data_IF_615671073803
#
_entry.id   IF_615671073803
#
_cell.length_a   1.000
_cell.length_b   1.000
_cell.length_c   1.000
_cell.angle_alpha   90.00
_cell.angle_beta   90.00
_cell.angle_gamma   90.00
#
_symmetry.space_group_name_H-M   'P 1'
#
loop_
_entity.id
_entity.type
_entity.pdbx_description
1 polymer ?
#
# COMPACT_ATOMS: atom_id res chain seq x y z
N UNK A 1 57.29 -16.91 17.24
CA UNK A 1 55.71 -15.32 17.18
C UNK A 1 55.95 -15.10 16.23
N UNK A 2 54.63 -15.57 15.24
CA UNK A 2 54.03 -14.89 13.94
C UNK A 2 52.39 -15.20 13.59
N UNK A 3 52.25 -14.69 13.95
CA UNK A 3 50.33 -15.19 13.63
C UNK A 3 50.16 -14.58 12.34
N UNK A 4 49.97 -15.67 11.15
CA UNK A 4 48.78 -15.13 9.87
C UNK A 4 47.95 -14.75 9.99
N UNK A 5 47.88 -13.63 9.30
CA UNK A 5 46.81 -12.32 9.22
C UNK A 5 45.54 -12.99 8.65
N UNK A 6 44.39 -13.18 9.64
CA UNK A 6 43.24 -13.68 8.92
C UNK A 6 42.51 -12.20 7.51
N UNK A 7 42.20 -13.28 7.11
CA UNK A 7 41.45 -12.23 5.40
C UNK A 7 40.29 -11.55 5.94
N UNK A 8 40.95 -10.24 5.77
CA UNK A 8 39.83 -9.22 5.85
C UNK A 8 38.55 -9.17 4.81
N UNK A 9 38.71 -9.44 3.23
CA UNK A 9 37.84 -9.31 3.21
C UNK A 9 36.49 -10.05 3.20
N UNK A 10 36.46 -10.89 4.06
CA UNK A 10 35.58 -12.08 4.48
C UNK A 10 34.61 -11.85 5.44
N UNK A 11 35.02 -10.84 6.43
CA UNK A 11 34.21 -9.89 7.12
C UNK A 11 33.68 -8.60 6.67
N UNK A 12 34.07 -8.29 5.96
CA UNK A 12 33.21 -7.00 4.97
C UNK A 12 32.05 -6.97 4.39
N UNK A 13 31.73 -8.94 4.11
CA UNK A 13 30.37 -9.66 3.51
C UNK A 13 29.65 -9.25 4.17
N UNK A 14 30.14 -10.25 5.89
CA UNK A 14 29.27 -10.37 6.70
C UNK A 14 29.24 -9.58 7.70
N UNK A 15 29.43 -8.30 7.91
CA UNK A 15 28.97 -7.21 8.76
C UNK A 15 27.95 -6.24 7.85
N UNK A 16 28.16 -6.21 5.85
CA UNK A 16 27.26 -5.75 5.20
C UNK A 16 26.11 -6.59 5.45
N UNK A 17 26.04 -7.85 5.79
CA UNK A 17 24.50 -8.75 5.47
C UNK A 17 23.70 -8.67 6.71
N UNK A 18 24.41 -8.49 7.91
CA UNK A 18 24.13 -9.02 9.08
C UNK A 18 23.62 -7.49 9.75
N UNK A 19 23.84 -6.36 8.98
CA UNK A 19 23.32 -4.62 8.61
C UNK A 19 22.13 -4.69 8.01
N UNK A 20 21.82 -5.38 6.77
CA UNK A 20 21.01 -5.34 6.10
C UNK A 20 19.55 -6.36 6.50
N UNK A 21 20.13 -7.38 7.06
CA UNK A 21 19.22 -8.45 7.52
C UNK A 21 18.31 -7.73 9.05
N UNK A 22 19.28 -6.86 10.10
CA UNK A 22 19.02 -6.18 11.55
C UNK A 22 18.03 -4.89 10.46
N UNK A 23 18.13 -4.10 9.52
CA UNK A 23 17.25 -3.47 9.33
C UNK A 23 16.22 -3.84 8.44
N UNK A 24 15.79 -4.98 7.61
CA UNK A 24 15.00 -5.56 7.46
C UNK A 24 14.08 -6.06 8.44
N UNK A 25 14.36 -6.43 9.93
CA UNK A 25 14.15 -6.79 11.08
C UNK A 25 13.46 -5.77 11.25
N UNK A 26 13.97 -4.64 11.27
CA UNK A 26 13.66 -3.37 12.46
C UNK A 26 12.55 -2.98 11.40
N UNK A 27 12.93 -2.96 9.98
CA UNK A 27 11.60 -2.17 9.21
C UNK A 27 10.39 -3.20 9.30
N UNK A 28 10.25 -4.40 9.25
CA UNK A 28 9.38 -5.13 8.98
C UNK A 28 8.77 -5.48 10.56
N UNK A 29 9.26 -5.51 11.81
CA UNK A 29 9.44 -4.94 13.14
C UNK A 29 8.34 -3.59 13.36
N UNK A 30 8.76 -2.52 12.70
CA UNK A 30 8.35 -1.04 12.50
C UNK A 30 6.73 -1.06 12.54
N UNK A 31 6.88 -1.83 11.50
CA UNK A 31 5.47 -2.14 10.86
C UNK A 31 4.45 -2.69 11.59
N UNK A 32 5.32 -4.16 11.93
CA UNK A 32 3.99 -4.88 12.87
C UNK A 32 3.53 -3.76 14.17
N UNK A 33 4.35 -3.21 14.71
CA UNK A 33 4.23 -2.38 16.28
C UNK A 33 3.07 -1.45 15.56
N UNK A 34 3.55 -0.64 14.59
CA UNK A 34 2.61 0.64 14.04
C UNK A 34 1.55 0.31 13.57
N UNK A 35 1.30 -1.01 13.23
CA UNK A 35 0.00 -1.70 12.74
C UNK A 35 -1.05 -2.29 14.19
N UNK A 36 -0.02 -2.65 15.26
CA UNK A 36 -0.98 -3.02 16.10
C UNK A 36 -1.19 -2.27 17.50
N UNK A 37 -0.42 -0.76 17.24
CA UNK A 37 -0.63 0.44 17.76
C UNK A 37 -1.97 1.08 17.10
N UNK A 38 -2.30 0.95 16.21
CA UNK A 38 -3.25 1.52 14.84
C UNK A 38 -4.53 0.80 15.25
N UNK A 39 -4.35 -0.24 15.50
CA UNK A 39 -5.57 -1.36 15.98
C UNK A 39 -6.01 -1.50 17.12
N UNK A 40 -4.91 -1.32 17.97
CA UNK A 40 -5.50 -0.65 19.44
C UNK A 40 -6.15 0.59 19.41
N UNK A 41 -5.55 1.82 18.93
CA UNK A 41 -5.96 3.21 19.27
C UNK A 41 -7.28 3.27 18.52
N UNK A 42 -7.63 2.54 17.99
CA UNK A 42 -9.04 2.66 16.74
C UNK A 42 -8.61 3.37 15.50
N UNK A 43 -7.47 3.38 15.22
CA UNK A 43 -7.25 4.49 14.38
C UNK A 43 -6.80 3.65 12.88
N UNK A 44 -7.08 2.20 12.93
CA UNK A 44 -7.08 1.19 11.98
C UNK A 44 -8.26 1.81 11.25
N UNK A 45 -8.48 2.26 10.00
CA UNK A 45 -9.56 2.51 9.19
C UNK A 45 -9.54 1.24 8.19
N UNK A 46 -8.82 -0.11 7.85
CA UNK A 46 -8.82 -0.91 7.11
C UNK A 46 -10.01 -1.66 7.65
N UNK A 47 -10.81 -2.06 6.75
CA UNK A 47 -11.66 -2.97 6.44
C UNK A 47 -11.49 -4.66 6.51
N UNK A 48 -12.19 -4.81 7.73
CA UNK A 48 -11.28 -6.76 8.88
C UNK A 48 -11.56 -7.17 7.09
N UNK A 49 -10.75 -8.19 7.06
CA UNK A 49 -11.19 -9.26 5.98
C UNK A 49 -12.02 -9.77 6.25
N UNK A 50 -13.09 -10.36 4.79
CA UNK A 50 -14.00 -11.35 5.34
C UNK A 50 -13.45 -12.88 4.71
N UNK A 51 -14.33 -13.72 5.86
CA UNK A 51 -13.68 -15.38 5.71
C UNK A 51 -14.26 -15.46 3.88
N UNK A 52 -13.14 -16.49 3.66
CA UNK A 52 -13.39 -16.95 2.16
C UNK A 52 -14.64 -17.55 1.99
N UNK A 53 -14.71 -16.97 0.55
CA UNK A 53 -16.07 -17.34 0.32
C UNK A 53 -16.10 -19.11 -0.26
N UNK A 54 -17.30 -19.30 0.19
CA UNK A 54 -17.26 -21.09 0.18
C UNK A 54 -17.56 -21.51 -1.29
N UNK A 55 -17.66 -20.33 -2.01
CA UNK A 55 -18.24 -21.28 -3.57
C UNK A 55 -16.69 -21.52 -4.67
N UNK A 56 -15.67 -21.18 -3.42
CA UNK A 56 -14.49 -21.35 -4.75
C UNK A 56 -14.39 -20.38 -5.75
N UNK A 57 -15.48 -20.29 -6.22
CA UNK A 57 -15.36 -18.81 -7.23
C UNK A 57 -15.12 -17.76 -7.33
N UNK A 58 -14.46 -17.10 -8.22
CA UNK A 58 -14.16 -15.70 -8.18
C UNK A 58 -15.58 -14.29 -8.12
N UNK A 59 -15.18 -13.99 -7.85
CA UNK A 59 -16.92 -12.68 -7.74
C UNK A 59 -16.02 -11.98 -9.05
N UNK A 60 -16.93 -11.96 -9.98
CA UNK A 60 -16.87 -10.66 -11.32
C UNK A 60 -17.43 -9.40 -10.77
N UNK A 61 -16.54 -8.16 -11.08
CA UNK A 61 -17.01 -6.94 -10.88
C UNK A 61 -16.36 -5.82 -11.85
N UNK A 62 -17.39 -5.32 -12.47
CA UNK A 62 -17.01 -4.32 -13.81
C UNK A 62 -17.46 -3.40 -12.68
N UNK A 63 -16.55 -2.21 -12.74
CA UNK A 63 -16.40 -0.83 -12.47
C UNK A 63 -16.34 0.36 -13.11
N UNK A 64 -17.51 1.04 -13.23
CA UNK A 64 -17.50 2.30 -14.41
C UNK A 64 -16.98 3.40 -13.78
N UNK A 65 -16.07 3.78 -14.18
CA UNK A 65 -15.44 5.42 -13.75
C UNK A 65 -14.42 4.98 -12.45
N UNK A 66 -13.08 5.12 -12.78
CA UNK A 66 -11.87 5.84 -12.07
C UNK A 66 -11.91 6.47 -11.16
N UNK A 67 -12.73 7.08 -11.00
CA UNK A 67 -12.54 8.58 -9.99
C UNK A 67 -12.52 8.03 -8.62
N UNK A 68 -12.64 8.87 -7.72
CA UNK A 68 -12.18 8.63 -6.06
C UNK A 68 -13.60 7.57 -5.68
N UNK A 69 -14.31 7.52 -6.27
CA UNK A 69 -15.28 6.56 -5.42
C UNK A 69 -15.17 5.26 -6.08
N UNK A 70 -14.86 4.88 -7.59
CA UNK A 70 -14.59 3.82 -8.23
C UNK A 70 -13.25 3.22 -7.63
N UNK A 71 -12.61 4.17 -7.55
CA UNK A 71 -11.02 3.73 -7.60
C UNK A 71 -11.33 2.93 -6.04
N UNK A 72 -11.91 3.71 -4.72
CA UNK A 72 -11.78 3.81 -3.84
C UNK A 72 -12.79 2.10 -3.61
N UNK A 73 -13.93 1.98 -4.52
CA UNK A 73 -14.54 0.83 -4.24
C UNK A 73 -13.90 -0.42 -4.65
N UNK A 74 -12.74 -0.44 -5.70
CA UNK A 74 -11.55 -0.96 -6.42
C UNK A 74 -10.71 -1.85 -5.27
N UNK A 75 -10.26 -0.64 -3.90
CA UNK A 75 -9.44 -0.91 -2.87
C UNK A 75 -10.06 -1.98 -2.07
N UNK A 76 -11.35 -1.23 -1.26
CA UNK A 76 -12.10 -2.15 -0.59
C UNK A 76 -12.72 -2.91 -1.41
N UNK A 77 -13.02 -3.49 -2.51
CA UNK A 77 -13.27 -4.89 -2.56
C UNK A 77 -12.04 -5.84 -2.24
N UNK A 78 -10.52 -5.40 -2.78
CA UNK A 78 -9.49 -6.12 -2.58
C UNK A 78 -9.67 -6.36 -1.05
N UNK A 79 -9.68 -5.34 -0.48
CA UNK A 79 -9.44 -5.35 1.21
C UNK A 79 -10.32 -6.10 2.09
N UNK A 80 -11.66 -6.24 1.53
CA UNK A 80 -12.49 -7.01 2.14
C UNK A 80 -12.31 -8.01 1.75
N UNK A 81 -12.13 -8.75 0.42
CA UNK A 81 -12.20 -10.19 -0.06
C UNK A 81 -10.80 -10.90 -0.69
N UNK A 82 -9.85 -10.22 -0.58
CA UNK A 82 -8.60 -10.60 -1.00
C UNK A 82 -8.50 -10.97 -2.52
N UNK A 83 -7.41 -10.88 -3.12
CA UNK A 83 -7.01 -10.69 -4.57
C UNK A 83 -7.72 -11.83 -5.60
N UNK A 84 -7.47 -13.32 -4.37
CA UNK A 84 -7.86 -14.80 -4.95
C UNK A 84 -9.72 -14.64 -5.07
N UNK A 85 -10.31 -14.24 -4.66
CA UNK A 85 -11.39 -14.03 -4.40
C UNK A 85 -12.08 -13.22 -5.57
N UNK A 86 -11.56 -12.05 -5.99
CA UNK A 86 -12.40 -10.94 -7.01
C UNK A 86 -11.70 -10.94 -7.68
N UNK A 87 -12.41 -10.37 -9.08
CA UNK A 87 -11.73 -10.22 -10.50
C UNK A 87 -12.21 -8.72 -10.70
N UNK A 88 -11.40 -7.66 -10.85
CA UNK A 88 -11.87 -6.41 -11.04
C UNK A 88 -11.93 -5.96 -12.22
N UNK A 89 -12.72 -5.59 -12.96
CA UNK A 89 -12.27 -4.92 -14.38
C UNK A 89 -13.07 -3.22 -14.31
N UNK A 90 -12.18 -2.20 -14.49
CA UNK A 90 -12.45 -1.18 -14.47
C UNK A 90 -12.27 -0.50 -16.13
N UNK A 91 -13.57 0.12 -16.16
CA UNK A 91 -13.74 0.54 -17.16
C UNK A 91 -13.91 2.38 -16.81
N UNK A 92 -12.59 3.31 -18.03
CA UNK A 92 -12.76 4.66 -18.04
C UNK A 92 -12.55 5.45 -19.75
N UNK A 93 -12.61 6.22 -20.34
CA UNK A 93 -12.38 7.27 -20.85
C UNK A 93 -11.31 8.18 -20.96
N UNK A 94 -11.27 8.76 -19.60
CA UNK A 94 -10.64 9.89 -19.05
C UNK A 94 -9.36 9.09 -17.72
N UNK A 95 -8.14 10.11 -17.77
CA UNK A 95 -7.05 9.42 -16.90
C UNK A 95 -7.98 9.08 -15.38
N UNK A 96 -7.18 8.28 -14.78
CA UNK A 96 -7.78 8.04 -13.23
C UNK A 96 -7.80 9.26 -12.34
N UNK A 97 -8.68 9.07 -11.60
CA UNK A 97 -8.52 10.42 -10.52
C UNK A 97 -10.26 11.46 -10.89
N UNK A 98 -10.82 11.00 -12.24
CA UNK A 98 -12.19 11.78 -12.10
C UNK A 98 -12.06 13.53 -12.31
N UNK A 99 -12.68 13.61 -10.95
CA UNK A 99 -13.26 15.05 -10.70
C UNK A 99 -11.96 15.38 -9.99
N UNK A 100 -10.93 14.38 -9.48
CA UNK A 100 -9.56 14.83 -8.60
C UNK A 100 -8.35 14.59 -9.88
N UNK A 101 -7.85 15.80 -10.51
CA UNK A 101 -7.31 15.59 -11.78
C UNK A 101 -6.21 16.75 -11.21
N UNK A 102 -5.00 16.47 -11.85
CA UNK A 102 -3.86 17.09 -11.85
C UNK A 102 -3.56 17.77 -13.19
N UNK A 103 -3.29 18.74 -14.15
CA UNK A 103 -2.92 19.19 -15.30
C UNK A 103 -1.77 19.61 -15.38
N UNK A 104 -0.88 19.75 -16.36
CA UNK A 104 0.03 20.24 -16.34
C UNK A 104 0.28 21.64 -17.74
N UNK A 105 0.55 22.71 -16.78
CA UNK A 105 1.22 24.41 -17.58
C UNK A 105 2.25 24.70 -17.40
N UNK A 106 2.54 25.28 -18.64
CA UNK A 106 3.92 25.14 -18.25
C UNK A 106 5.17 24.95 -17.64
N UNK A 107 4.93 23.96 -17.74
CA UNK A 107 5.79 22.63 -17.07
C UNK A 107 5.94 22.71 -15.08
N UNK A 108 4.61 23.22 -14.69
CA UNK A 108 3.74 23.31 -13.72
C UNK A 108 3.08 22.42 -13.43
N UNK A 109 2.73 21.43 -12.25
CA UNK A 109 1.16 20.81 -11.81
C UNK A 109 0.09 22.02 -11.17
N UNK A 110 -1.00 21.67 -12.11
CA UNK A 110 -2.03 22.43 -11.17
C UNK A 110 -2.99 21.47 -10.79
N UNK A 111 -4.01 21.43 -9.96
CA UNK A 111 -5.32 20.53 -9.08
C UNK A 111 -5.83 21.55 -10.14
N UNK A 112 -7.00 20.86 -11.14
CA UNK A 112 -7.82 21.07 -11.65
C UNK A 112 -9.20 20.56 -11.73
N UNK A 113 -9.40 20.02 -10.03
CA UNK A 113 -10.44 19.63 -9.32
C UNK A 113 -10.61 19.53 -7.83
N UNK A 114 -10.68 18.72 -7.12
CA UNK A 114 -10.67 18.46 -5.70
C UNK A 114 -9.00 18.56 -5.15
N UNK A 115 -8.89 19.78 -4.75
CA UNK A 115 -7.50 20.34 -4.65
C UNK A 115 -7.58 20.09 -2.50
N UNK A 116 -7.92 20.49 -2.39
CA UNK A 116 -8.07 20.34 -0.49
C UNK A 116 -8.28 19.30 -0.05
N UNK A 117 -7.09 18.21 1.39
CA UNK A 117 -7.69 17.58 1.69
C UNK A 117 -7.23 17.85 3.26
N UNK A 118 -8.18 18.06 4.43
CA UNK A 118 -8.49 18.24 5.61
C UNK A 118 -8.19 16.85 6.54
N UNK A 119 -7.34 17.13 7.25
CA UNK A 119 -7.36 16.15 8.64
C UNK A 119 -8.55 15.63 9.00
N UNK A 120 -9.37 16.41 9.23
CA UNK A 120 -10.73 16.73 9.48
C UNK A 120 -11.59 15.49 8.75
N UNK A 121 -11.47 15.20 7.64
CA UNK A 121 -11.67 13.68 6.74
C UNK A 121 -11.23 12.70 7.71
N UNK A 122 -11.47 12.03 8.53
CA UNK A 122 -11.84 10.90 9.03
C UNK A 122 -11.58 9.17 8.12
N UNK A 123 -11.82 9.61 6.93
CA UNK A 123 -12.10 8.62 6.10
C UNK A 123 -10.39 8.73 4.65
N UNK A 124 -9.92 9.75 5.27
CA UNK A 124 -8.81 9.24 4.51
C UNK A 124 -7.89 9.83 5.19
N UNK A 125 -7.26 9.31 6.54
CA UNK A 125 -6.29 8.52 7.45
C UNK A 125 -5.97 7.34 6.85
#
# INVERSE_FOLDING_TARGET
MFGAPLPERRLESTVALVTIASALAAAAFRETICDAIRSFLGLDSRVPRLKPLRSGRRIKVAILGGGIGGSAVAVWLRDLLGDEQVELVMFQNSPVGGRCQVIELDGQHYEAGAAIVSEMNVLFQ
#
